data_IF_798665935877
#
_entry.id   IF_798665935877
#
_cell.length_a   1.000
_cell.length_b   1.000
_cell.length_c   1.000
_cell.angle_alpha   90.00
_cell.angle_beta   90.00
_cell.angle_gamma   90.00
#
_symmetry.space_group_name_H-M   'P 1'
#
loop_
_entity.id
_entity.type
_entity.pdbx_description
1 polymer ?
#
# COMPACT_ATOMS: atom_id res chain seq x y z
N UNK A 1 -24.93 33.28 -16.12
CA UNK A 1 -25.56 31.98 -15.28
C UNK A 1 -25.98 30.55 -16.53
N UNK A 2 -25.14 29.90 -16.43
CA UNK A 2 -25.82 28.52 -17.01
C UNK A 2 -25.47 27.59 -16.43
N UNK A 3 -26.29 26.88 -15.52
CA UNK A 3 -26.05 25.68 -14.64
C UNK A 3 -25.85 24.35 -15.91
N UNK A 4 -24.63 23.93 -16.14
CA UNK A 4 -24.87 23.09 -16.69
C UNK A 4 -25.04 21.56 -15.84
N UNK A 5 -26.32 20.98 -16.22
CA UNK A 5 -26.87 19.49 -15.51
C UNK A 5 -26.32 18.63 -16.32
N UNK A 6 -24.85 17.97 -15.21
CA UNK A 6 -24.25 16.76 -15.77
C UNK A 6 -25.35 15.71 -15.29
N UNK A 7 -25.88 15.52 -16.87
CA UNK A 7 -26.42 14.51 -16.32
C UNK A 7 -25.78 12.84 -16.04
N UNK A 8 -26.57 12.39 -14.34
CA UNK A 8 -25.59 11.21 -14.56
C UNK A 8 -25.47 9.82 -15.59
N UNK A 9 -24.05 9.38 -16.14
CA UNK A 9 -24.13 8.45 -16.95
C UNK A 9 -24.38 7.15 -16.12
N UNK A 10 -25.25 6.51 -16.78
CA UNK A 10 -26.20 5.44 -16.40
C UNK A 10 -25.64 4.17 -17.05
N UNK A 11 -25.14 2.98 -16.37
CA UNK A 11 -24.61 1.93 -16.93
C UNK A 11 -26.25 1.18 -17.64
N UNK A 12 -26.03 -0.44 -18.39
CA UNK A 12 -27.36 -0.97 -18.71
C UNK A 12 -28.15 -1.52 -17.87
N UNK A 13 -27.86 -1.56 -16.70
CA UNK A 13 -28.70 -1.90 -15.66
C UNK A 13 -29.68 -0.58 -14.43
N UNK A 14 -29.42 0.33 -15.17
CA UNK A 14 -29.82 1.72 -14.57
C UNK A 14 -29.18 2.12 -13.12
N UNK A 15 -28.25 2.13 -12.87
CA UNK A 15 -27.11 2.38 -11.78
C UNK A 15 -26.07 3.51 -12.43
N UNK A 16 -25.85 4.64 -11.47
CA UNK A 16 -25.63 5.78 -12.01
C UNK A 16 -23.88 5.37 -11.80
N UNK A 17 -23.54 5.45 -13.31
CA UNK A 17 -21.65 4.69 -13.55
C UNK A 17 -21.12 6.35 -13.18
N UNK A 18 -20.13 6.10 -12.15
CA UNK A 18 -19.11 7.75 -11.82
C UNK A 18 -17.91 6.72 -13.01
N UNK A 19 -17.22 7.52 -13.43
CA UNK A 19 -16.07 7.35 -14.08
C UNK A 19 -14.93 7.45 -12.74
N UNK A 20 -13.82 6.80 -12.98
CA UNK A 20 -13.21 6.19 -12.06
C UNK A 20 -12.05 7.67 -11.95
N UNK A 21 -12.36 8.71 -13.12
CA UNK A 21 -11.73 10.09 -12.62
C UNK A 21 -12.89 10.86 -12.24
N UNK A 22 -14.03 10.89 -12.56
CA UNK A 22 -15.12 11.15 -12.03
C UNK A 22 -15.57 10.77 -10.23
N UNK A 23 -14.78 10.00 -10.01
CA UNK A 23 -14.71 10.41 -8.61
C UNK A 23 -13.65 11.20 -8.26
N UNK A 24 -14.70 12.13 -8.15
CA UNK A 24 -13.96 13.19 -7.27
C UNK A 24 -14.22 13.03 -5.99
N UNK A 25 -12.71 12.38 -5.43
CA UNK A 25 -12.49 12.10 -4.01
C UNK A 25 -13.01 12.47 -3.13
N UNK A 26 -14.56 12.83 -2.80
CA UNK A 26 -14.75 13.90 -2.01
C UNK A 26 -13.76 14.41 -1.24
N UNK A 27 -13.32 15.47 -0.88
CA UNK A 27 -12.25 16.53 -0.56
C UNK A 27 -12.20 16.44 0.85
N UNK A 28 -13.55 16.25 1.20
CA UNK A 28 -13.87 15.84 3.03
C UNK A 28 -13.11 14.13 2.93
N UNK A 29 -13.43 13.62 2.71
CA UNK A 29 -13.00 12.06 2.41
C UNK A 29 -11.70 11.84 2.89
N UNK A 30 -10.93 12.81 1.63
CA UNK A 30 -9.54 12.61 1.28
C UNK A 30 -9.03 13.63 2.84
N UNK A 31 -9.01 14.56 3.08
CA UNK A 31 -9.60 15.53 4.26
C UNK A 31 -8.91 14.13 5.61
N UNK A 32 -10.09 13.19 5.95
CA UNK A 32 -10.30 12.86 6.49
C UNK A 32 -8.79 11.91 6.78
N UNK A 33 -8.80 11.09 5.47
CA UNK A 33 -7.88 10.38 4.96
C UNK A 33 -6.63 11.00 5.40
N UNK A 34 -6.17 12.23 5.31
CA UNK A 34 -5.19 12.99 5.81
C UNK A 34 -4.83 12.83 6.91
N UNK A 35 -5.73 13.25 7.55
CA UNK A 35 -6.09 13.78 9.06
C UNK A 35 -6.03 12.42 10.01
N UNK A 36 -5.80 10.92 9.39
CA UNK A 36 -5.94 9.97 9.71
C UNK A 36 -4.49 9.31 9.34
N UNK A 37 -3.66 9.75 8.12
CA UNK A 37 -2.61 9.63 8.09
C UNK A 37 -1.58 10.23 8.84
N UNK A 38 -2.22 11.43 9.05
CA UNK A 38 -1.22 12.02 10.17
C UNK A 38 -1.43 11.34 11.65
N UNK A 39 -2.23 11.03 12.29
CA UNK A 39 -2.48 10.44 13.24
C UNK A 39 -1.54 8.76 13.13
N UNK A 40 -1.87 8.26 12.03
CA UNK A 40 -0.82 7.02 11.97
C UNK A 40 0.64 7.54 12.45
N UNK A 41 1.18 8.86 11.39
CA UNK A 41 2.57 8.81 11.64
C UNK A 41 3.33 8.99 12.79
N UNK A 42 1.94 9.56 13.94
CA UNK A 42 2.67 10.16 15.73
C UNK A 42 2.77 8.29 16.25
N UNK A 43 2.08 7.25 15.69
CA UNK A 43 2.35 5.98 16.07
C UNK A 43 4.02 4.99 16.62
N UNK A 44 3.94 4.51 17.68
CA UNK A 44 5.24 3.80 18.15
C UNK A 44 6.14 2.84 16.77
N UNK A 45 5.06 2.27 16.31
CA UNK A 45 5.23 1.76 14.96
C UNK A 45 6.38 2.18 14.02
N UNK A 46 5.51 3.48 13.45
CA UNK A 46 6.02 4.83 12.93
C UNK A 46 7.45 4.77 12.89
N UNK A 47 7.41 5.70 14.46
CA UNK A 47 8.66 6.05 15.17
C UNK A 47 9.92 5.07 14.70
N UNK A 48 9.55 3.43 15.48
CA UNK A 48 9.91 2.30 15.27
C UNK A 48 10.69 2.08 13.84
N UNK A 49 10.43 2.22 13.00
CA UNK A 49 10.30 2.27 11.56
C UNK A 49 11.55 3.42 10.57
N UNK A 50 11.24 4.79 11.56
CA UNK A 50 11.95 5.80 11.10
C UNK A 50 13.39 5.78 11.57
N UNK A 51 13.39 5.30 12.82
CA UNK A 51 15.04 4.99 13.83
C UNK A 51 15.20 3.63 12.85
N UNK A 52 14.67 2.70 12.88
CA UNK A 52 15.43 1.52 12.17
C UNK A 52 15.99 1.91 10.34
N UNK A 53 15.02 2.33 9.77
CA UNK A 53 15.42 3.33 8.34
C UNK A 53 16.33 4.02 8.71
N UNK A 54 16.87 5.22 9.52
CA UNK A 54 17.98 5.87 9.98
C UNK A 54 19.31 4.80 10.11
N UNK A 55 18.76 4.01 10.88
CA UNK A 55 20.36 3.11 11.12
C UNK A 55 20.48 2.27 10.00
N UNK A 56 19.63 1.96 9.06
CA UNK A 56 20.27 1.20 7.82
C UNK A 56 21.02 2.47 6.94
N UNK A 57 20.36 3.70 6.97
CA UNK A 57 21.01 4.64 6.18
C UNK A 57 22.35 5.10 6.60
N UNK A 58 22.77 4.78 7.74
CA UNK A 58 24.11 5.21 7.76
C UNK A 58 24.68 4.02 8.06
N UNK A 59 24.50 2.45 8.11
CA UNK A 59 24.98 1.53 7.97
C UNK A 59 26.09 1.32 6.76
N UNK A 60 27.27 1.06 7.41
CA UNK A 60 28.11 1.33 6.03
C UNK A 60 28.29 -0.09 4.93
N UNK A 61 28.32 -0.96 5.85
CA UNK A 61 28.34 -2.82 4.99
C UNK A 61 26.82 -2.68 4.74
N UNK A 62 25.75 -2.35 5.11
CA UNK A 62 24.50 -2.58 4.18
C UNK A 62 24.52 -1.57 3.13
N UNK A 63 25.15 -0.46 2.91
CA UNK A 63 24.83 0.32 2.00
C UNK A 63 26.04 -0.17 0.56
N UNK A 64 27.29 -0.66 1.28
CA UNK A 64 28.08 -1.20 0.26
C UNK A 64 27.59 -2.43 -0.15
N UNK A 65 27.14 -3.29 0.08
CA UNK A 65 26.44 -4.56 -0.48
C UNK A 65 24.93 -3.92 -1.15
N UNK A 66 24.33 -3.19 -1.07
CA UNK A 66 23.48 -2.54 -1.71
C UNK A 66 24.05 -2.19 -3.12
N UNK A 67 25.17 -1.17 -2.90
CA UNK A 67 25.52 -0.61 -4.32
C UNK A 67 25.59 -1.87 -4.90
N UNK A 68 26.83 -2.72 -4.68
CA UNK A 68 27.35 -3.88 -5.00
C UNK A 68 26.14 -4.38 -6.48
N UNK A 69 25.06 -5.01 -5.40
CA UNK A 69 23.82 -5.26 -5.84
C UNK A 69 23.38 -4.95 -7.23
N UNK A 70 23.39 -3.30 -6.49
CA UNK A 70 22.90 -2.15 -7.94
C UNK A 70 23.76 -2.48 -9.18
N UNK A 71 25.28 -2.61 -8.71
CA UNK A 71 26.09 -2.71 -9.79
C UNK A 71 25.67 -3.88 -10.56
N UNK A 72 25.75 -5.50 -10.07
CA UNK A 72 25.32 -6.33 -10.63
C UNK A 72 23.78 -6.47 -11.66
N UNK A 73 22.93 -5.85 -10.72
CA UNK A 73 21.55 -6.10 -11.29
C UNK A 73 21.81 -5.34 -12.90
N UNK A 74 22.72 -3.97 -12.86
CA UNK A 74 23.03 -3.54 -14.17
C UNK A 74 23.67 -4.27 -15.07
N UNK A 75 24.92 -5.13 -14.75
CA UNK A 75 25.44 -6.18 -15.28
C UNK A 75 24.17 -7.10 -16.40
N UNK A 76 23.33 -7.80 -15.50
CA UNK A 76 22.35 -8.21 -15.70
C UNK A 76 21.71 -7.86 -16.91
N UNK A 77 20.76 -6.76 -16.53
CA UNK A 77 20.26 -6.14 -17.91
C UNK A 77 21.39 -5.79 -19.07
N UNK A 78 22.56 -5.76 -18.89
CA UNK A 78 23.41 -5.50 -19.97
C UNK A 78 23.85 -7.06 -20.88
N UNK A 79 24.41 -8.11 -20.02
CA UNK A 79 24.17 -9.25 -20.36
C UNK A 79 22.87 -10.20 -21.44
N UNK A 80 22.02 -9.68 -20.61
CA UNK A 80 20.14 -10.30 -21.13
C UNK A 80 20.30 -9.61 -22.90
N UNK A 81 20.68 -8.05 -22.70
CA UNK A 81 20.84 -7.83 -24.40
C UNK A 81 21.47 -8.15 -25.04
N UNK A 82 22.68 -9.01 -24.58
CA UNK A 82 23.48 -9.98 -25.56
C UNK A 82 23.23 -11.14 -25.67
N UNK A 83 22.15 -11.89 -25.07
CA UNK A 83 21.76 -13.08 -24.80
C UNK A 83 22.34 -13.95 -23.72
N UNK A 84 23.52 -13.66 -23.53
CA UNK A 84 24.33 -14.45 -22.33
C UNK A 84 23.53 -15.08 -21.09
N UNK A 85 22.81 -15.90 -21.25
CA UNK A 85 21.63 -16.44 -20.21
C UNK A 85 22.96 -17.11 -19.38
N UNK A 86 24.19 -18.04 -19.26
CA UNK A 86 24.80 -18.12 -18.78
C UNK A 86 25.66 -17.25 -17.76
N UNK A 87 25.48 -16.02 -18.04
CA UNK A 87 26.42 -15.42 -17.53
C UNK A 87 25.44 -14.44 -16.54
N UNK A 88 24.38 -14.33 -16.58
CA UNK A 88 22.84 -14.12 -16.05
C UNK A 88 22.83 -14.34 -14.87
N UNK A 89 22.66 -15.90 -15.18
CA UNK A 89 22.20 -16.82 -13.70
C UNK A 89 24.02 -16.81 -13.15
N UNK A 90 24.97 -16.64 -13.28
CA UNK A 90 26.16 -16.54 -13.00
C UNK A 90 25.96 -15.13 -11.60
N UNK A 91 25.80 -14.42 -12.23
CA UNK A 91 25.31 -13.03 -12.19
C UNK A 91 23.87 -12.61 -10.63
N UNK A 92 23.07 -13.82 -10.85
CA UNK A 92 21.64 -13.71 -9.98
C UNK A 92 23.04 -14.45 -8.57
N UNK A 93 23.31 -15.64 -8.87
CA UNK A 93 23.63 -16.30 -7.50
C UNK A 93 24.86 -15.78 -6.55
N UNK A 94 25.31 -14.92 -7.12
CA UNK A 94 26.33 -13.67 -6.73
C UNK A 94 25.27 -12.56 -6.37
N UNK A 95 24.34 -12.13 -6.63
CA UNK A 95 23.26 -11.19 -6.04
C UNK A 95 22.33 -12.21 -4.77
N UNK A 96 22.53 -13.61 -4.88
CA UNK A 96 21.37 -13.96 -3.88
C UNK A 96 22.65 -14.46 -2.71
N UNK A 97 23.83 -14.62 -2.92
CA UNK A 97 24.99 -15.02 -2.09
C UNK A 97 25.20 -13.22 -1.51
N UNK A 98 25.02 -12.28 -1.72
CA UNK A 98 24.39 -10.92 -1.06
C UNK A 98 23.42 -10.58 -0.57
N UNK A 99 22.48 -10.97 -0.97
CA UNK A 99 21.42 -11.09 -0.21
C UNK A 99 21.01 -11.57 1.10
N UNK A 100 21.94 -12.98 1.29
CA UNK A 100 22.19 -13.46 2.38
C UNK A 100 22.86 -12.95 3.32
N UNK A 101 23.65 -12.30 2.71
CA UNK A 101 24.90 -11.09 3.80
C UNK A 101 24.28 -10.08 4.04
N UNK A 102 23.07 -9.38 4.00
CA UNK A 102 22.25 -8.31 3.91
C UNK A 102 21.46 -8.55 4.87
N UNK A 103 20.61 -10.13 4.93
CA UNK A 103 19.68 -10.58 5.40
C UNK A 103 20.53 -11.03 7.00
N UNK A 104 21.25 -11.68 6.96
CA UNK A 104 22.19 -12.01 8.31
C UNK A 104 22.90 -10.90 8.92
N UNK A 105 22.51 -9.45 7.96
CA UNK A 105 22.70 -8.25 9.44
C UNK A 105 21.71 -7.86 10.57
N UNK A 106 22.12 -7.95 11.71
CA UNK A 106 21.06 -7.60 12.68
C UNK A 106 20.18 -6.49 12.37
N UNK A 107 20.59 -5.39 12.20
CA UNK A 107 20.05 -4.36 11.82
C UNK A 107 18.65 -3.96 10.86
N UNK A 108 19.63 -5.08 9.48
CA UNK A 108 18.37 -5.11 8.54
C UNK A 108 17.45 -6.08 8.92
N UNK A 109 17.29 -7.39 10.26
CA UNK A 109 15.76 -7.69 10.43
C UNK A 109 15.35 -7.01 11.49
N UNK A 110 15.82 -5.86 11.92
CA UNK A 110 15.38 -5.30 12.54
C UNK A 110 14.51 -4.16 11.59
N UNK A 111 14.96 -3.77 11.13
CA UNK A 111 14.28 -3.33 9.63
C UNK A 111 13.16 -3.69 8.88
N UNK A 112 13.29 -5.05 8.72
CA UNK A 112 12.16 -5.81 7.84
C UNK A 112 11.23 -5.84 8.80
N UNK A 113 11.50 -6.35 10.54
CA UNK A 113 9.97 -6.39 11.21
C UNK A 113 9.34 -4.93 11.58
N UNK A 114 10.54 -3.96 11.39
CA UNK A 114 9.30 -2.86 11.28
C UNK A 114 8.63 -1.74 10.35
N UNK A 115 9.24 -2.90 8.97
CA UNK A 115 8.36 -2.72 7.67
C UNK A 115 7.03 -3.49 7.85
N UNK A 116 7.49 -4.87 8.28
CA UNK A 116 6.01 -5.62 8.66
C UNK A 116 5.04 -4.96 9.42
N UNK A 117 5.32 -4.53 10.91
CA UNK A 117 4.57 -3.89 11.62
C UNK A 117 3.87 -2.75 11.46
N UNK A 118 4.54 -2.34 10.23
CA UNK A 118 3.61 -1.03 9.89
C UNK A 118 2.62 -1.34 8.54
N UNK A 119 2.96 -2.48 7.62
CA UNK A 119 2.48 -2.55 6.90
C UNK A 119 1.04 -3.13 7.89
N UNK A 120 1.29 -4.23 9.12
CA UNK A 120 -0.15 -4.30 10.05
C UNK A 120 -0.79 -3.67 10.14
N UNK A 121 -0.45 -2.89 10.84
CA UNK A 121 -0.99 -1.10 10.95
C UNK A 121 -2.08 -0.96 10.30
N UNK A 122 -1.30 -0.20 9.36
CA UNK A 122 -1.91 0.15 8.10
C UNK A 122 -3.06 -1.04 7.42
N UNK A 123 -2.59 -2.50 7.48
CA UNK A 123 -3.87 -3.13 7.21
C UNK A 123 -4.96 -3.24 8.22
N UNK A 124 -4.93 -3.05 9.41
CA UNK A 124 -5.57 -3.54 10.50
C UNK A 124 -6.47 -2.12 10.72
N UNK A 125 -6.33 -0.89 10.02
CA UNK A 125 -7.05 0.28 9.69
C UNK A 125 -7.52 0.38 8.53
N UNK A 126 -7.82 -0.27 7.65
CA UNK A 126 -8.05 -0.69 6.12
C UNK A 126 -9.22 -1.35 6.57
N UNK A 127 -9.08 -2.27 7.42
CA UNK A 127 -10.08 -3.30 7.93
C UNK A 127 -10.95 -2.99 8.61
N UNK A 128 -10.82 -1.85 9.55
CA UNK A 128 -11.75 -1.32 10.43
C UNK A 128 -12.54 -0.36 9.69
N UNK A 129 -12.15 0.19 8.49
CA UNK A 129 -12.68 1.31 7.47
C UNK A 129 -13.88 0.20 6.65
N UNK A 130 -12.95 -1.01 6.26
CA UNK A 130 -14.35 -1.50 5.61
C UNK A 130 -14.92 -2.41 6.24
N UNK A 131 -15.01 -2.96 6.97
CA UNK A 131 -15.99 -3.39 8.03
C UNK A 131 -17.39 -2.68 8.23
N UNK A 132 -16.73 -0.98 8.94
CA UNK A 132 -17.67 -0.18 9.32
C UNK A 132 -18.54 0.44 8.07
N UNK A 133 -17.56 0.46 6.72
CA UNK A 133 -18.77 0.58 5.48
C UNK A 133 -19.49 -0.30 5.05
N UNK A 134 -18.81 -1.77 5.65
CA UNK A 134 -19.89 -2.98 4.95
C UNK A 134 -21.06 -2.99 6.22
N UNK A 135 -21.24 -2.81 7.41
CA UNK A 135 -22.08 -2.48 8.70
C UNK A 135 -23.51 -1.31 8.13
N UNK A 136 -22.29 0.24 7.76
CA UNK A 136 -23.20 1.01 7.33
C UNK A 136 -24.31 1.16 6.12
N UNK A 137 -23.55 0.16 4.82
CA UNK A 137 -24.68 -0.08 3.83
C UNK A 137 -25.50 -1.62 4.12
N UNK A 138 -25.52 -2.54 4.78
CA UNK A 138 -26.08 -3.43 5.85
C UNK A 138 -26.99 -2.85 6.24
N UNK A 139 -26.96 -1.56 7.09
CA UNK A 139 -28.04 -1.07 7.93
C UNK A 139 -28.83 -0.79 7.26
N UNK A 140 -28.64 0.20 6.17
CA UNK A 140 -29.49 1.10 5.16
C UNK A 140 -30.18 0.19 4.13
N UNK A 141 -30.13 -1.22 4.12
CA UNK A 141 -30.54 -1.97 3.68
C UNK A 141 -31.51 -2.73 4.09
N UNK A 142 -31.58 -2.66 5.79
CA UNK A 142 -32.50 -3.01 6.70
C UNK A 142 -33.75 -2.58 7.44
N UNK A 143 -33.56 -1.56 6.63
CA UNK A 143 -34.69 -0.50 7.45
C UNK A 143 -36.49 0.06 6.51
N UNK A 144 -36.20 -1.14 5.71
CA UNK A 144 -37.62 -1.10 5.25
C UNK A 144 -38.13 -2.44 5.29
N UNK A 145 -38.77 -2.56 6.66
CA UNK A 145 -39.21 -3.46 7.76
C UNK A 145 -41.07 -2.68 7.17
N UNK A 146 -41.76 -3.07 6.13
CA UNK A 146 -43.10 -2.46 6.23
C UNK A 146 -44.10 -2.29 7.75
N UNK A 147 -44.54 -1.14 7.39
CA UNK A 147 -45.48 -0.94 8.91
C UNK A 147 -46.40 -2.10 9.32
N UNK A 148 -45.91 -2.75 10.09
CA UNK A 148 -47.07 -3.71 10.76
C UNK A 148 -48.34 -3.56 10.93
N UNK A 149 -49.28 -3.88 10.08
CA UNK A 149 -50.79 -4.15 9.41
C UNK A 149 -51.23 -4.30 10.95
N UNK A 150 -51.26 -4.01 12.09
CA UNK A 150 -52.73 -4.22 12.89
C UNK A 150 -53.59 -4.45 12.56
N UNK A 151 -54.10 -5.54 12.71
CA UNK A 151 -55.60 -6.12 12.20
C UNK A 151 -56.65 -4.91 12.40
N UNK A 152 -57.95 -4.93 11.71
CA UNK A 152 -58.92 -5.05 12.66
C UNK A 152 -59.84 -6.12 11.33
#
# INVERSE_FOLDING_TARGET
>A
MSVSQDSPNVNKYGMQSFDTRDLIVREDIMGKAKELAALISTSEEVQHFQQAELKIQNHERVQGLIATIKKKQKEIVAFESFGNKAMVAKIEQEIEALQDEIDGIPVVNEFQQSQSDINYLLQLVISVIRDTVSDKINVEAGTDAPPSTCGD
#
